data_IF_123685688818
#
_entry.id   IF_123685688818
#
_cell.length_a   1.000
_cell.length_b   1.000
_cell.length_c   1.000
_cell.angle_alpha   90.00
_cell.angle_beta   90.00
_cell.angle_gamma   90.00
#
_symmetry.space_group_name_H-M   'P 1'
#
loop_
_entity.id
_entity.type
_entity.pdbx_description
1 polymer ?
#
# COMPACT_ATOMS: atom_id res chain seq x y z
N UNK A 1 18.15 25.06 40.19
CA UNK A 1 18.21 24.75 38.80
C UNK A 1 17.38 23.82 38.67
N UNK A 2 17.29 22.87 39.51
CA UNK A 2 16.72 21.48 39.22
C UNK A 2 15.03 21.49 39.30
N UNK A 3 14.31 22.38 39.82
CA UNK A 3 12.73 22.36 39.98
C UNK A 3 12.10 23.43 38.79
N UNK A 4 12.76 24.19 37.96
CA UNK A 4 12.57 24.86 37.44
C UNK A 4 12.47 24.10 35.88
N UNK A 5 13.51 23.15 35.78
CA UNK A 5 13.63 22.36 34.80
C UNK A 5 12.48 21.18 34.45
N UNK A 6 12.40 20.90 35.81
CA UNK A 6 10.78 19.99 35.80
C UNK A 6 9.65 20.23 35.66
N UNK A 7 9.52 21.48 35.88
CA UNK A 7 8.14 22.63 35.12
C UNK A 7 8.59 22.78 33.70
N UNK A 8 9.41 23.15 33.20
CA UNK A 8 9.71 23.75 31.88
C UNK A 8 9.39 22.17 30.96
N UNK A 9 9.77 21.03 31.18
CA UNK A 9 9.67 19.59 30.63
C UNK A 9 8.01 19.21 30.65
N UNK A 10 7.50 19.46 31.60
CA UNK A 10 5.74 19.75 32.40
C UNK A 10 4.99 20.12 31.70
N UNK A 11 5.59 21.66 31.31
CA UNK A 11 4.87 22.55 30.82
C UNK A 11 4.93 22.29 28.84
N UNK A 12 6.14 21.82 28.60
CA UNK A 12 6.28 21.35 26.93
C UNK A 12 5.10 20.04 27.27
N UNK A 13 4.91 18.68 27.55
CA UNK A 13 4.49 17.84 27.29
C UNK A 13 3.04 18.26 27.87
N UNK A 14 2.62 19.02 28.34
CA UNK A 14 1.21 19.44 28.28
C UNK A 14 0.77 20.15 26.77
N UNK A 15 2.15 21.28 26.62
CA UNK A 15 1.47 21.72 25.17
C UNK A 15 1.49 21.12 24.19
N UNK A 16 2.55 19.50 24.24
CA UNK A 16 1.92 18.76 23.08
C UNK A 16 0.85 17.74 22.96
N UNK A 17 0.36 17.37 24.38
CA UNK A 17 -0.33 16.69 24.23
C UNK A 17 -1.70 17.65 23.99
N UNK A 18 -1.79 18.43 24.11
CA UNK A 18 -2.69 19.70 24.12
C UNK A 18 -2.85 19.86 22.25
N UNK A 19 -2.11 19.75 21.57
CA UNK A 19 -1.94 20.39 20.04
C UNK A 19 -1.94 18.83 19.54
N UNK A 20 -1.47 17.40 20.44
CA UNK A 20 -1.74 16.10 19.81
C UNK A 20 -3.35 16.43 19.50
N UNK A 21 -4.51 16.27 20.83
CA UNK A 21 -5.51 16.23 20.78
C UNK A 21 -6.65 17.36 20.02
N UNK A 22 -5.60 18.33 19.36
CA UNK A 22 -6.59 19.83 18.89
C UNK A 22 -6.14 19.09 17.35
N UNK A 23 -5.04 18.86 17.01
CA UNK A 23 -5.09 17.82 15.69
C UNK A 23 -6.07 16.69 15.50
N UNK A 24 -5.73 16.02 16.05
CA UNK A 24 -6.75 14.72 16.37
C UNK A 24 -8.46 15.57 16.34
N UNK A 25 -9.17 16.29 16.55
CA UNK A 25 -10.22 16.43 16.67
C UNK A 25 -10.64 17.58 15.84
N UNK A 26 -9.35 18.35 15.27
CA UNK A 26 -9.47 19.26 13.96
C UNK A 26 -9.71 18.15 12.82
N UNK A 27 -9.24 17.02 12.51
CA UNK A 27 -8.88 16.39 11.47
C UNK A 27 -10.20 15.49 11.52
N UNK A 28 -10.81 14.82 12.80
CA UNK A 28 -12.16 14.34 12.65
C UNK A 28 -13.27 15.07 12.18
N UNK A 29 -13.31 16.13 12.31
CA UNK A 29 -14.25 17.57 12.23
C UNK A 29 -14.25 18.00 10.75
N UNK A 30 -12.99 18.35 9.97
CA UNK A 30 -12.68 18.19 9.37
C UNK A 30 -13.50 16.96 7.99
N UNK A 31 -13.29 16.13 8.41
CA UNK A 31 -13.60 14.07 7.93
C UNK A 31 -15.00 14.00 7.59
N UNK A 32 -15.56 14.74 9.00
CA UNK A 32 -17.09 14.84 9.06
C UNK A 32 -17.86 15.38 8.30
N UNK A 33 -17.20 16.95 7.72
CA UNK A 33 -17.85 17.70 7.06
C UNK A 33 -18.37 17.39 5.68
N UNK A 34 -16.71 16.75 4.85
CA UNK A 34 -16.89 16.47 3.69
C UNK A 34 -17.68 15.04 3.25
N UNK A 35 -18.56 14.99 4.23
CA UNK A 35 -19.58 13.61 3.85
C UNK A 35 -18.27 12.37 3.22
N UNK A 36 -17.01 12.13 3.62
CA UNK A 36 -16.17 11.40 3.44
C UNK A 36 -16.81 9.82 3.71
N UNK A 37 -16.10 8.92 3.20
CA UNK A 37 -16.57 7.64 3.45
C UNK A 37 -16.53 7.48 5.36
N UNK A 38 -17.25 6.05 5.98
CA UNK A 38 -16.55 6.09 7.80
C UNK A 38 -15.36 5.90 7.73
N UNK A 39 -14.73 6.93 8.49
CA UNK A 39 -12.87 6.62 9.05
C UNK A 39 -13.35 5.64 10.16
N UNK A 40 -13.04 4.28 10.13
CA UNK A 40 -12.57 3.43 10.90
C UNK A 40 -11.86 4.03 12.40
N UNK A 41 -12.32 4.23 14.37
CA UNK A 41 -12.02 4.84 15.04
C UNK A 41 -10.20 3.77 16.00
N UNK A 42 -9.58 4.99 15.62
CA UNK A 42 -8.57 4.21 16.05
C UNK A 42 -7.96 4.64 17.51
N UNK A 43 -6.99 4.32 17.68
CA UNK A 43 -6.46 4.31 19.31
C UNK A 43 -5.25 5.04 19.21
N UNK A 44 -4.18 5.12 18.08
CA UNK A 44 -3.11 5.55 17.88
C UNK A 44 -3.11 7.16 16.72
N UNK A 45 -3.08 7.85 17.40
CA UNK A 45 -3.14 9.50 16.60
C UNK A 45 -2.22 9.36 15.46
N UNK A 46 -1.09 8.90 15.54
CA UNK A 46 0.07 9.08 14.93
C UNK A 46 0.16 7.43 13.93
N UNK A 47 0.04 6.91 14.47
CA UNK A 47 0.42 5.16 14.14
C UNK A 47 -1.05 5.14 13.31
N UNK A 48 -2.12 4.96 13.96
CA UNK A 48 -3.44 4.70 13.65
C UNK A 48 -3.48 3.17 13.56
N UNK A 49 -4.34 2.36 12.67
CA UNK A 49 -4.51 0.96 12.57
C UNK A 49 -2.92 0.31 11.76
N UNK A 50 -1.86 0.63 11.59
CA UNK A 50 -0.82 0.60 10.80
C UNK A 50 -0.38 -0.76 11.42
N UNK A 51 -0.55 -0.94 12.91
CA UNK A 51 -0.04 -1.51 13.52
C UNK A 51 -1.12 -3.27 13.06
N UNK A 52 -1.90 -3.16 13.39
CA UNK A 52 -3.58 -3.92 13.22
C UNK A 52 -3.50 -4.64 11.25
N UNK A 53 -3.18 -3.58 10.84
CA UNK A 53 -3.02 -4.08 9.41
C UNK A 53 -2.26 -4.81 8.83
N UNK A 54 -0.27 -4.73 9.91
CA UNK A 54 0.65 -5.23 9.71
C UNK A 54 0.38 -6.97 10.46
N UNK A 55 -0.22 -7.10 11.53
CA UNK A 55 -0.34 -8.03 12.10
C UNK A 55 -1.25 -8.94 11.56
N UNK A 56 -2.60 -8.92 10.86
CA UNK A 56 -3.16 -9.44 10.87
C UNK A 56 -4.27 -8.90 9.73
N UNK A 57 -3.38 -8.45 8.52
CA UNK A 57 -4.44 -7.52 7.65
C UNK A 57 -5.39 -8.17 7.18
N UNK A 58 -5.79 -9.37 7.03
CA UNK A 58 -7.03 -10.45 6.14
C UNK A 58 -8.21 -10.13 7.38
N UNK A 59 -7.72 -10.68 8.72
CA UNK A 59 -9.03 -10.75 9.77
C UNK A 59 -9.04 -9.26 10.03
N UNK A 60 -8.44 -8.56 9.79
CA UNK A 60 -9.44 -6.68 10.08
C UNK A 60 -9.53 -6.37 9.25
N UNK A 61 -9.44 -6.67 8.04
CA UNK A 61 -10.06 -5.64 6.46
C UNK A 61 -11.38 -6.52 6.77
N UNK A 62 -11.33 -7.68 7.38
CA UNK A 62 -12.58 -8.44 7.30
C UNK A 62 -13.69 -8.10 8.16
N UNK A 63 -12.98 -7.57 9.27
CA UNK A 63 -13.75 -7.14 10.70
C UNK A 63 -14.70 -5.72 10.00
N UNK A 64 -13.39 -4.97 9.64
CA UNK A 64 -13.74 -3.80 8.99
C UNK A 64 -14.60 -3.71 8.00
N UNK A 65 -14.91 -4.22 7.17
CA UNK A 65 -15.69 -4.98 5.91
C UNK A 65 -16.83 -4.93 6.58
N UNK A 66 -17.12 -5.91 7.72
CA UNK A 66 -18.46 -6.35 8.36
C UNK A 66 -18.87 -5.71 9.10
N UNK A 67 -18.36 -4.36 9.47
CA UNK A 67 -18.66 -3.43 10.58
C UNK A 67 -19.00 -1.90 9.85
N UNK A 68 -18.30 -1.63 9.09
CA UNK A 68 -18.50 -0.67 7.93
C UNK A 68 -18.69 -0.89 6.62
N UNK A 69 -19.75 -1.73 6.04
CA UNK A 69 -19.25 -1.89 4.85
C UNK A 69 -18.54 -2.26 3.76
N UNK A 70 -18.99 -1.87 2.58
CA UNK A 70 -18.22 -1.74 1.17
C UNK A 70 -17.40 -0.80 0.88
N UNK A 71 -17.56 0.22 1.58
CA UNK A 71 -16.24 1.43 1.73
C UNK A 71 -16.06 2.27 2.86
N UNK A 72 -14.47 1.85 3.82
CA UNK A 72 -14.32 2.46 4.49
C UNK A 72 -12.86 3.01 4.50
N UNK A 73 -12.53 3.92 5.41
CA UNK A 73 -10.80 4.71 5.63
C UNK A 73 -10.64 4.25 6.68
N UNK A 74 -9.21 3.99 6.45
CA UNK A 74 -8.44 3.19 7.68
C UNK A 74 -6.84 4.53 7.70
N UNK A 75 -6.75 4.79 8.81
CA UNK A 75 -5.48 5.49 8.95
C UNK A 75 -4.19 4.79 8.98
N UNK A 76 -3.12 4.54 7.90
CA UNK A 76 -2.03 3.29 8.02
C UNK A 76 -1.48 4.84 7.08
N UNK A 77 -0.16 3.76 7.91
CA UNK A 77 1.30 4.72 7.26
C UNK A 77 1.40 6.21 7.67
N UNK A 78 1.01 6.81 8.11
CA UNK A 78 0.44 8.24 7.98
C UNK A 78 -0.27 8.92 7.34
N UNK A 79 -1.25 8.26 6.61
CA UNK A 79 -2.43 8.65 5.61
C UNK A 79 -3.79 8.12 5.59
N UNK A 80 -4.25 8.74 5.67
CA UNK A 80 -6.25 8.20 5.03
C UNK A 80 -5.83 7.78 3.78
N UNK A 81 -6.50 6.27 4.19
CA UNK A 81 -6.26 4.90 2.74
C UNK A 81 -7.82 4.75 2.31
N UNK A 82 -8.84 5.30 1.73
CA UNK A 82 -10.09 4.65 1.71
C UNK A 82 -10.02 2.99 0.65
N UNK A 83 -10.44 2.13 1.93
CA UNK A 83 -10.71 0.91 1.24
C UNK A 83 -11.94 0.79 0.40
N UNK A 84 -11.97 0.17 -0.78
CA UNK A 84 -13.24 -0.21 -1.47
C UNK A 84 -13.32 -1.82 -1.68
N UNK A 85 -14.55 -2.70 -1.34
CA UNK A 85 -15.30 -3.99 -1.80
C UNK A 85 -15.18 -4.57 -3.27
N UNK A 86 -15.11 -5.16 -3.41
CA UNK A 86 -14.87 -6.10 -4.69
C UNK A 86 -16.58 -4.93 -5.36
N UNK A 87 -17.70 -5.21 -4.97
CA UNK A 87 -18.48 -4.73 -5.57
C UNK A 87 -18.13 -3.09 -6.57
N UNK A 88 -17.63 -2.27 -5.76
CA UNK A 88 -17.22 -1.34 -6.34
C UNK A 88 -15.85 -0.57 -7.27
N UNK A 89 -14.89 -1.84 -7.05
CA UNK A 89 -13.91 -2.13 -7.67
C UNK A 89 -13.37 -1.62 -9.15
N UNK A 90 -14.73 -1.93 -9.65
CA UNK A 90 -14.45 -1.82 -11.11
C UNK A 90 -15.04 -0.44 -11.59
N UNK A 91 -15.57 0.31 -10.64
CA UNK A 91 -15.76 1.58 -10.86
C UNK A 91 -14.66 2.72 -10.69
N UNK A 92 -13.58 2.58 -9.70
CA UNK A 92 -12.55 3.12 -9.38
C UNK A 92 -11.56 2.93 -10.57
N UNK A 93 -11.37 1.86 -11.58
CA UNK A 93 -10.89 1.33 -11.90
C UNK A 93 -10.92 1.65 -13.76
N UNK A 94 -12.25 2.07 -13.67
CA UNK A 94 -12.80 3.09 -15.34
C UNK A 94 -12.53 4.37 -14.84
N UNK A 95 -12.26 4.38 -13.83
CA UNK A 95 -12.81 6.01 -13.50
C UNK A 95 -10.92 7.19 -13.52
N UNK A 96 -10.07 6.85 -14.83
CA UNK A 96 -9.13 7.06 -14.83
C UNK A 96 -8.39 8.64 -14.91
N UNK A 97 -9.61 9.56 -15.06
CA UNK A 97 -9.40 11.10 -14.60
C UNK A 97 -9.42 11.61 -13.25
N UNK A 98 -10.25 10.47 -12.50
CA UNK A 98 -10.49 10.95 -11.09
C UNK A 98 -9.49 9.46 -9.97
N UNK A 99 -8.49 9.17 -10.56
CA UNK A 99 -8.12 8.02 -10.51
C UNK A 99 -6.76 7.75 -10.81
N UNK A 100 -5.76 7.56 -10.29
CA UNK A 100 -4.13 7.05 -11.51
C UNK A 100 -3.24 6.27 -10.58
N UNK A 101 -3.43 4.75 -11.21
CA UNK A 101 -2.31 3.89 -10.68
C UNK A 101 -1.12 3.98 -10.27
N UNK A 102 -0.77 5.14 -11.76
CA UNK A 102 0.68 5.30 -11.47
C UNK A 102 1.42 6.41 -10.72
N UNK A 103 0.55 7.39 -10.44
CA UNK A 103 0.59 8.50 -9.45
C UNK A 103 0.74 7.56 -7.74
N UNK A 104 -0.22 6.82 -7.47
CA UNK A 104 -0.67 5.86 -6.28
C UNK A 104 0.50 5.02 -6.05
N UNK A 105 0.72 4.18 -7.25
CA UNK A 105 2.35 3.67 -7.49
C UNK A 105 3.75 4.62 -6.81
N UNK A 106 4.09 5.56 -6.87
CA UNK A 106 5.12 6.36 -7.19
C UNK A 106 5.10 6.99 -5.83
N UNK A 107 4.20 7.18 -5.09
CA UNK A 107 3.97 7.95 -3.72
C UNK A 107 4.08 6.66 -2.20
N UNK A 108 3.82 5.05 -2.89
CA UNK A 108 3.80 4.04 -2.26
C UNK A 108 5.08 3.33 -2.07
N UNK A 109 5.38 3.63 -3.54
CA UNK A 109 7.42 2.74 -3.49
C UNK A 109 7.84 3.24 -4.92
N UNK A 110 9.19 3.84 -4.54
CA UNK A 110 9.97 5.18 -5.34
C UNK A 110 10.55 3.73 -6.15
N UNK A 111 9.90 3.11 -7.38
CA UNK A 111 10.29 2.15 -8.34
C UNK A 111 11.38 2.34 -9.18
N UNK A 112 11.36 3.56 -9.37
CA UNK A 112 12.92 4.37 -10.50
C UNK A 112 13.54 4.30 -9.90
N UNK A 113 13.66 5.01 -8.20
CA UNK A 113 14.92 4.81 -7.75
C UNK A 113 15.53 3.04 -7.28
N UNK A 114 14.71 2.14 -7.11
CA UNK A 114 15.05 1.16 -6.37
C UNK A 114 15.39 0.32 -7.60
N UNK A 115 14.85 0.67 -8.92
CA UNK A 115 15.24 0.03 -10.49
C UNK A 115 16.45 0.78 -10.96
N UNK A 116 17.18 1.85 -10.32
CA UNK A 116 18.08 2.67 -11.19
C UNK A 116 17.76 3.19 -12.82
N UNK A 117 16.22 3.76 -12.28
CA UNK A 117 15.72 3.63 -14.09
C UNK A 117 15.24 5.45 -14.45
N UNK A 118 15.36 6.07 -15.51
CA UNK A 118 14.97 7.54 -14.73
C UNK A 118 13.18 7.57 -14.57
N UNK A 119 12.77 8.83 -14.17
CA UNK A 119 11.43 9.02 -13.42
C UNK A 119 10.80 8.73 -14.58
N UNK A 120 10.82 8.83 -15.76
CA UNK A 120 9.10 8.50 -16.51
C UNK A 120 9.22 6.72 -16.72
N UNK A 121 10.37 6.13 -16.70
CA UNK A 121 10.08 4.86 -17.18
C UNK A 121 8.49 4.17 -16.39
N UNK A 122 7.94 4.35 -15.59
CA UNK A 122 6.66 4.01 -15.27
C UNK A 122 5.30 4.15 -15.94
N UNK A 123 5.92 5.55 -16.40
CA UNK A 123 4.83 5.98 -17.61
C UNK A 123 4.72 5.03 -18.84
N UNK A 124 5.65 4.76 -19.22
CA UNK A 124 5.80 4.31 -20.76
C UNK A 124 5.82 2.87 -20.29
N UNK A 125 5.76 1.83 -18.79
CA UNK A 125 5.68 0.98 -18.50
C UNK A 125 4.14 0.12 -19.40
N UNK A 126 2.96 0.25 -19.10
CA UNK A 126 1.86 -0.19 -19.67
C UNK A 126 1.90 0.00 -21.24
N UNK A 127 2.52 0.72 -22.00
CA UNK A 127 2.83 0.62 -23.61
C UNK A 127 3.89 0.32 -23.88
N UNK A 128 5.16 -0.58 -22.96
CA UNK A 128 5.93 -1.46 -23.31
C UNK A 128 5.82 -2.49 -22.56
N UNK A 129 4.63 -3.03 -21.60
CA UNK A 129 4.30 -4.31 -21.16
C UNK A 129 3.00 -4.99 -22.73
N UNK A 130 2.16 -3.54 -22.99
CA UNK A 130 1.26 -4.19 -24.36
C UNK A 130 1.71 -4.87 -25.37
N UNK A 131 2.55 -3.63 -26.33
CA UNK A 131 3.43 -4.13 -26.96
C UNK A 131 4.74 -5.77 -27.25
N UNK A 132 5.26 -5.54 -26.23
CA UNK A 132 6.00 -6.64 -25.77
C UNK A 132 5.09 -8.07 -25.51
N UNK A 133 4.87 -8.00 -24.30
CA UNK A 133 3.92 -8.88 -23.44
C UNK A 133 2.84 -9.38 -24.25
N UNK A 134 1.59 -8.89 -24.33
CA UNK A 134 0.50 -9.11 -25.40
C UNK A 134 0.94 -9.37 -26.86
N UNK A 135 1.24 -8.60 -27.26
CA UNK A 135 1.84 -8.95 -28.89
C UNK A 135 2.50 -10.22 -28.89
N UNK A 136 3.39 -10.52 -27.90
CA UNK A 136 4.64 -11.27 -28.09
C UNK A 136 4.63 -13.12 -27.70
N UNK A 137 3.12 -12.96 -26.78
CA UNK A 137 2.71 -13.44 -25.80
C UNK A 137 3.37 -15.35 -26.24
N UNK A 138 2.94 -15.77 -27.07
CA UNK A 138 3.24 -16.75 -27.97
C UNK A 138 4.30 -17.19 -28.15
N UNK A 139 5.93 -16.57 -28.87
CA UNK A 139 6.72 -16.70 -28.09
C UNK A 139 7.24 -16.78 -27.49
N UNK A 140 7.10 -16.39 -26.27
CA UNK A 140 7.64 -15.71 -24.87
C UNK A 140 7.19 -17.59 -23.89
N UNK A 141 6.12 -17.87 -24.29
CA UNK A 141 5.27 -19.31 -23.96
C UNK A 141 5.95 -20.40 -24.89
N UNK A 142 6.86 -20.17 -25.65
CA UNK A 142 7.32 -21.42 -26.06
C UNK A 142 8.54 -21.28 -25.83
N UNK A 143 9.58 -20.22 -25.76
CA UNK A 143 10.85 -19.85 -24.82
C UNK A 143 11.11 -20.52 -23.55
N UNK A 144 9.92 -20.29 -22.61
CA UNK A 144 9.64 -20.30 -21.37
C UNK A 144 9.83 -21.81 -21.39
N UNK A 145 8.70 -22.67 -22.00
CA UNK A 145 8.23 -23.96 -21.95
C UNK A 145 9.90 -24.91 -21.89
N UNK A 146 10.74 -24.59 -23.19
CA UNK A 146 11.63 -25.33 -23.93
C UNK A 146 12.47 -25.35 -22.64
N UNK A 147 12.46 -23.54 -21.95
CA UNK A 147 14.01 -23.53 -20.98
C UNK A 147 13.71 -24.04 -19.72
N UNK A 148 12.49 -24.32 -19.61
CA UNK A 148 12.07 -25.00 -18.10
C UNK A 148 12.18 -26.22 -18.30
N UNK A 149 12.01 -27.34 -19.54
CA UNK A 149 12.28 -28.31 -19.82
C UNK A 149 13.87 -28.93 -19.89
N UNK A 150 14.25 -27.93 -20.48
CA UNK A 150 15.72 -28.25 -20.81
C UNK A 150 16.58 -27.96 -19.19
N UNK A 151 16.38 -26.83 -18.48
CA UNK A 151 16.63 -26.85 -17.38
C UNK A 151 16.15 -27.84 -16.15
N UNK A 152 14.79 -28.37 -16.27
CA UNK A 152 14.57 -29.79 -15.45
C UNK A 152 16.01 -31.03 -15.64
N UNK A 153 16.05 -31.41 -16.91
CA UNK A 153 16.61 -32.08 -17.21
C UNK A 153 17.89 -31.65 -17.41
N UNK A 154 18.64 -30.73 -17.34
CA UNK A 154 20.10 -30.49 -16.25
C UNK A 154 20.42 -30.51 -14.98
N UNK A 155 18.71 -30.35 -14.51
CA UNK A 155 19.06 -30.33 -12.62
C UNK A 155 19.02 -31.98 -12.38
N UNK A 156 17.74 -32.50 -12.95
CA UNK A 156 16.90 -33.94 -12.29
C UNK A 156 17.38 -34.66 -13.51
N UNK A 157 17.78 -34.75 -14.56
CA UNK A 157 17.84 -35.74 -15.25
C UNK A 157 16.90 -36.81 -15.01
N UNK A 158 17.64 -38.02 -14.92
CA UNK A 158 16.96 -39.55 -14.70
C UNK A 158 16.45 -39.92 -13.35
N UNK A 159 15.76 -38.39 -12.23
CA UNK A 159 15.80 -38.84 -11.20
C UNK A 159 16.36 -39.10 -10.32
N UNK A 160 17.67 -37.88 -9.89
CA UNK A 160 19.02 -37.77 -9.10
C UNK A 160 19.13 -36.19 -9.33
N UNK A 161 18.92 -35.49 -8.34
CA UNK A 161 19.45 -34.26 -8.28
C UNK A 161 20.84 -33.85 -8.73
N UNK A 162 21.29 -33.79 -10.06
CA UNK A 162 22.72 -33.38 -9.80
C UNK A 162 23.32 -32.21 -8.75
N UNK A 163 23.78 -32.26 -7.72
CA UNK A 163 24.02 -31.22 -7.41
C UNK A 163 25.65 -30.50 -7.73
N UNK A 164 25.48 -29.11 -8.35
CA UNK A 164 27.06 -28.83 -8.42
C UNK A 164 28.38 -28.82 -7.71
N UNK A 165 28.95 -29.51 -7.69
CA UNK A 165 30.18 -29.80 -7.10
C UNK A 165 30.86 -28.01 -6.43
#
# INVERSE_FOLDING_TARGET
MGVMLNDTYVQLAFGSLIMLVSYVLLRRVKYLKLKEPPLVPYKYPIIGHTIDFYKDNKNFIKKCHAEYGEIFSLFVFGKVITFVGKELSCEILKNHKDFSFIEASRENFPFENFLNRPNEFTDTLPRMVQINLSGQIKLYTERVQRQLIKSIDEMIGNGKVRLPN
#
